data_IF_551562413996
#
_entry.id   IF_551562413996
#
_cell.length_a   1.000
_cell.length_b   1.000
_cell.length_c   1.000
_cell.angle_alpha   90.00
_cell.angle_beta   90.00
_cell.angle_gamma   90.00
#
_symmetry.space_group_name_H-M   'P 1'
#
loop_
_entity.id
_entity.type
_entity.pdbx_description
1 polymer ?
#
# COMPACT_ATOMS: atom_id res chain seq x y z
N UNK A 1 0.02 3.98 -7.11
CA UNK A 1 0.12 2.23 -7.28
C UNK A 1 -1.05 1.96 -8.68
N UNK A 2 -1.14 1.56 -9.42
CA UNK A 2 -1.68 1.68 -10.44
C UNK A 2 -2.64 0.52 -10.32
N UNK A 3 -4.12 1.39 -10.64
CA UNK A 3 -5.43 0.33 -11.02
C UNK A 3 -4.92 -0.67 -11.43
N UNK A 4 -5.97 -2.12 -11.23
CA UNK A 4 -6.01 -3.02 -12.13
C UNK A 4 -6.23 -2.72 -13.76
N UNK A 5 -5.57 -3.60 -14.47
CA UNK A 5 -5.99 -2.79 -15.78
C UNK A 5 -7.37 -2.77 -16.25
N UNK A 6 -7.94 -4.28 -16.16
CA UNK A 6 -9.76 -4.23 -16.26
C UNK A 6 -10.34 -2.87 -15.45
N UNK A 7 -9.97 -2.85 -14.25
CA UNK A 7 -10.77 -1.65 -13.95
C UNK A 7 -10.39 -0.29 -14.84
N UNK A 8 -9.06 0.04 -14.94
CA UNK A 8 -8.95 1.27 -15.79
C UNK A 8 -9.68 1.21 -16.80
N UNK A 9 -9.95 -0.39 -17.40
CA UNK A 9 -10.84 -0.15 -18.98
C UNK A 9 -11.76 0.14 -18.74
N UNK A 10 -12.42 -0.35 -17.77
CA UNK A 10 -14.34 -0.19 -17.11
C UNK A 10 -14.64 1.34 -16.91
N UNK A 11 -13.67 2.32 -15.92
CA UNK A 11 -13.37 3.28 -15.71
C UNK A 11 -13.71 4.34 -16.82
N UNK A 12 -12.95 4.15 -17.86
CA UNK A 12 -12.27 4.83 -19.30
C UNK A 12 -13.41 4.79 -20.30
N UNK A 13 -14.25 3.28 -20.38
CA UNK A 13 -15.28 3.02 -21.17
C UNK A 13 -16.81 3.82 -20.67
N UNK A 14 -16.50 3.68 -19.03
CA UNK A 14 -18.31 4.26 -18.21
C UNK A 14 -18.18 5.09 -17.51
N UNK A 15 -16.96 6.01 -17.64
CA UNK A 15 -17.51 7.66 -16.83
C UNK A 15 -18.04 8.73 -17.03
N UNK A 16 -19.30 8.41 -18.47
CA UNK A 16 -20.23 9.35 -18.31
C UNK A 16 -21.77 8.28 -18.75
N UNK A 17 -21.43 7.32 -18.05
CA UNK A 17 -22.54 6.05 -18.40
C UNK A 17 -23.06 6.27 -16.85
N UNK A 18 -24.56 5.66 -16.53
CA UNK A 18 -25.00 5.35 -15.20
C UNK A 18 -24.04 3.91 -14.55
N UNK A 19 -23.69 4.31 -13.60
CA UNK A 19 -23.25 2.92 -13.23
C UNK A 19 -23.79 2.66 -11.34
N UNK A 20 -24.36 1.20 -11.64
CA UNK A 20 -24.40 0.96 -10.01
C UNK A 20 -22.93 0.47 -9.17
N UNK A 21 -22.70 1.03 -8.42
CA UNK A 21 -21.81 1.06 -7.64
C UNK A 21 -21.91 0.56 -5.98
N UNK A 22 -21.99 -0.86 -5.92
CA UNK A 22 -21.78 -1.52 -4.72
C UNK A 22 -20.42 -1.92 -3.92
N UNK A 23 -20.36 -1.91 -2.93
CA UNK A 23 -19.31 -1.90 -1.80
C UNK A 23 -19.57 -2.81 -0.63
N UNK A 24 -18.85 -3.74 -0.52
CA UNK A 24 -19.72 -4.62 0.30
C UNK A 24 -18.16 -4.80 1.90
N UNK A 25 -18.52 -5.14 3.13
CA UNK A 25 -17.76 -5.31 3.97
C UNK A 25 -17.39 -6.59 4.19
N UNK A 26 -16.56 -7.16 4.47
CA UNK A 26 -15.88 -8.36 4.47
C UNK A 26 -16.62 -9.05 5.84
N UNK A 27 -16.26 -10.64 6.12
CA UNK A 27 -17.43 -11.32 6.70
C UNK A 27 -17.16 -11.34 8.15
N UNK A 28 -17.60 -10.68 9.12
CA UNK A 28 -17.41 -10.44 10.70
C UNK A 28 -16.51 -12.14 11.34
N UNK A 29 -15.72 -12.30 12.25
CA UNK A 29 -15.85 -13.03 12.55
C UNK A 29 -16.92 -13.62 13.67
N UNK A 30 -18.08 -12.53 13.82
CA UNK A 30 -18.94 -12.79 14.95
C UNK A 30 -20.27 -13.61 13.89
N UNK A 31 -20.40 -14.70 13.89
CA UNK A 31 -21.67 -15.71 13.11
C UNK A 31 -22.94 -14.89 13.00
N UNK A 32 -23.30 -14.29 14.18
CA UNK A 32 -23.92 -13.72 14.12
C UNK A 32 -24.99 -12.77 13.49
N UNK A 33 -24.05 -11.42 12.86
CA UNK A 33 -23.71 -10.40 12.55
C UNK A 33 -23.73 -11.22 10.54
N UNK A 34 -23.34 -12.30 10.25
CA UNK A 34 -22.74 -12.57 9.11
C UNK A 34 -23.46 -12.26 7.81
N UNK A 35 -25.41 -12.32 8.14
CA UNK A 35 -26.11 -11.90 7.63
C UNK A 35 -25.89 -10.32 7.24
N UNK A 36 -25.54 -9.19 8.17
CA UNK A 36 -25.71 -7.92 8.38
C UNK A 36 -25.43 -7.12 7.02
N UNK A 37 -24.23 -7.68 6.42
CA UNK A 37 -23.81 -7.01 4.89
C UNK A 37 -24.86 -7.02 3.99
N UNK A 38 -25.49 -8.04 3.96
CA UNK A 38 -26.71 -8.27 2.77
C UNK A 38 -27.97 -7.52 3.22
N UNK A 39 -27.91 -7.43 4.43
CA UNK A 39 -29.44 -6.53 4.49
C UNK A 39 -29.06 -4.83 4.25
N UNK A 40 -27.63 -4.37 4.38
CA UNK A 40 -27.25 -3.55 4.34
C UNK A 40 -27.13 -3.28 3.10
N UNK A 41 -26.65 -4.01 2.04
CA UNK A 41 -26.94 -3.97 0.50
C UNK A 41 -28.26 -3.93 0.14
N UNK A 42 -28.78 -4.77 0.40
CA UNK A 42 -30.73 -4.90 0.10
C UNK A 42 -31.09 -3.47 0.59
N UNK A 43 -30.83 -3.01 1.58
CA UNK A 43 -31.28 -1.39 2.11
C UNK A 43 -30.71 -0.56 0.80
N UNK A 44 -29.35 -0.60 0.82
CA UNK A 44 -29.08 0.19 0.14
C UNK A 44 -29.23 0.39 -1.28
N UNK A 45 -29.57 -0.54 -2.01
CA UNK A 45 -30.30 -1.18 -3.37
C UNK A 45 -31.72 -0.39 -3.26
N UNK A 46 -32.56 -0.67 -2.41
CA UNK A 46 -33.92 0.20 -1.98
C UNK A 46 -33.99 1.64 -2.39
N UNK A 47 -33.06 2.60 -1.13
CA UNK A 47 -32.56 3.64 -1.14
C UNK A 47 -32.52 4.56 -2.60
N UNK A 48 -31.34 3.56 -3.33
CA UNK A 48 -31.02 3.98 -4.61
C UNK A 48 -32.56 3.94 -5.55
N UNK A 49 -32.81 2.82 -5.41
CA UNK A 49 -34.29 2.47 -6.14
C UNK A 49 -35.33 3.41 -5.79
N UNK A 50 -35.36 4.06 -4.39
CA UNK A 50 -36.15 5.23 -3.84
C UNK A 50 -36.01 6.82 -4.67
N UNK A 51 -34.76 6.65 -4.56
CA UNK A 51 -34.27 8.12 -5.43
C UNK A 51 -34.21 8.08 -6.55
N UNK A 52 -34.95 6.65 -7.49
CA UNK A 52 -34.99 7.10 -9.15
C UNK A 52 -36.93 7.19 -9.21
N UNK A 53 -37.54 7.48 -7.54
CA UNK A 53 -38.98 7.65 -8.00
C UNK A 53 -39.37 9.02 -8.99
N UNK A 54 -38.60 9.58 -9.64
CA UNK A 54 -39.08 10.81 -10.33
C UNK A 54 -38.71 10.35 -11.80
N UNK A 55 -37.63 9.33 -11.99
CA UNK A 55 -37.12 9.03 -13.33
C UNK A 55 -37.86 7.94 -14.05
N UNK A 56 -37.39 8.59 -15.69
CA UNK A 56 -38.07 7.60 -16.67
C UNK A 56 -38.27 6.48 -16.23
N UNK A 57 -39.07 5.42 -16.65
CA UNK A 57 -39.25 4.24 -16.64
C UNK A 57 -37.73 3.81 -17.15
N UNK A 58 -37.33 3.98 -18.36
CA UNK A 58 -35.89 3.06 -18.55
C UNK A 58 -34.92 2.86 -17.53
N UNK A 59 -34.60 4.22 -16.39
CA UNK A 59 -33.78 4.12 -16.03
C UNK A 59 -33.75 3.16 -14.64
N UNK A 60 -34.83 3.05 -14.14
CA UNK A 60 -35.72 1.47 -13.03
C UNK A 60 -35.03 0.71 -13.98
N UNK A 61 -35.33 -0.03 -14.97
CA UNK A 61 -35.00 -0.91 -15.43
C UNK A 61 -33.92 -1.49 -16.13
N UNK A 62 -33.12 -0.71 -16.31
CA UNK A 62 -31.21 -0.40 -16.21
C UNK A 62 -30.86 -0.40 -14.83
N UNK A 63 -31.19 0.25 -13.95
CA UNK A 63 -31.21 -0.24 -12.53
C UNK A 63 -31.44 -1.47 -12.08
N UNK A 64 -32.26 -2.06 -12.50
CA UNK A 64 -32.80 -3.27 -11.59
C UNK A 64 -31.82 -4.49 -12.87
N UNK A 65 -31.35 -4.06 -13.59
CA UNK A 65 -30.59 -5.57 -14.65
C UNK A 65 -29.11 -5.09 -13.81
N UNK A 66 -28.80 -4.02 -13.61
CA UNK A 66 -27.03 -3.99 -13.06
C UNK A 66 -27.16 -4.72 -11.37
N UNK A 67 -28.52 -4.24 -10.67
CA UNK A 67 -28.93 -4.90 -9.70
C UNK A 67 -28.31 -6.41 -9.49
N UNK A 68 -29.50 -6.75 -10.60
CA UNK A 68 -29.36 -8.63 -10.71
C UNK A 68 -28.04 -9.25 -11.14
N UNK A 69 -27.38 -8.38 -12.64
CA UNK A 69 -26.13 -8.32 -12.82
C UNK A 69 -25.09 -8.95 -10.97
N UNK A 70 -25.26 -7.60 -10.47
CA UNK A 70 -23.87 -7.97 -9.41
C UNK A 70 -24.67 -8.94 -8.48
N UNK A 71 -25.77 -9.17 -7.88
CA UNK A 71 -26.11 -10.14 -7.06
C UNK A 71 -25.59 -11.48 -7.18
N UNK A 72 -25.54 -11.54 -8.60
CA UNK A 72 -24.80 -12.99 -9.19
C UNK A 72 -23.72 -13.33 -8.84
N UNK A 73 -23.04 -12.26 -8.44
CA UNK A 73 -21.50 -12.32 -7.78
C UNK A 73 -21.42 -12.85 -6.66
N UNK A 74 -22.37 -12.10 -5.33
CA UNK A 74 -22.60 -11.98 -4.05
C UNK A 74 -23.14 -13.83 -3.95
N UNK A 75 -22.72 -14.57 -2.84
CA UNK A 75 -23.01 -15.82 -2.56
C UNK A 75 -24.48 -15.29 -2.00
N UNK A 76 -25.61 -16.87 -2.29
CA UNK A 76 -26.69 -16.81 -2.23
C UNK A 76 -26.92 -17.32 -0.77
N UNK A 77 -26.17 -18.12 -0.21
CA UNK A 77 -26.51 -18.95 0.63
C UNK A 77 -26.24 -18.32 2.16
N UNK A 78 -25.82 -19.40 3.16
CA UNK A 78 -25.10 -19.49 4.52
C UNK A 78 -23.36 -19.31 4.24
N UNK A 79 -23.06 -19.17 3.40
CA UNK A 79 -21.75 -19.51 3.05
C UNK A 79 -21.11 -17.70 3.26
N UNK A 80 -19.53 -18.12 4.12
CA UNK A 80 -18.94 -17.35 4.10
C UNK A 80 -18.89 -16.01 3.51
N UNK A 81 -18.85 -14.82 3.49
CA UNK A 81 -18.54 -14.09 2.42
C UNK A 81 -16.74 -13.52 2.76
N UNK A 82 -16.43 -13.23 1.33
CA UNK A 82 -15.01 -13.04 1.65
C UNK A 82 -14.12 -12.75 2.83
N UNK A 83 -13.47 -12.86 3.15
CA UNK A 83 -12.51 -12.59 4.45
C UNK A 83 -12.29 -11.22 4.41
N UNK A 84 -12.69 -10.41 3.60
CA UNK A 84 -12.26 -9.00 3.34
C UNK A 84 -12.87 -8.35 2.35
N UNK A 85 -13.41 -7.50 2.27
CA UNK A 85 -14.51 -6.49 1.37
C UNK A 85 -14.37 -7.10 -0.56
N UNK A 86 -15.69 -6.15 -0.33
CA UNK A 86 -15.86 -6.46 -1.65
C UNK A 86 -16.76 -5.49 -2.67
N UNK A 87 -16.05 -5.42 -4.11
CA UNK A 87 -16.50 -4.09 -4.49
C UNK A 87 -17.31 -4.81 -6.28
N UNK A 88 -18.01 -4.23 -6.93
CA UNK A 88 -18.76 -4.15 -7.98
C UNK A 88 -19.19 -3.08 -8.47
N UNK A 89 -19.26 -2.92 -9.99
CA UNK A 89 -19.55 -1.82 -10.73
C UNK A 89 -20.40 -2.87 -11.63
N UNK A 90 -21.62 -1.71 -11.96
CA UNK A 90 -22.37 -2.41 -13.50
C UNK A 90 -22.92 -1.61 -13.83
N UNK A 91 -22.78 -1.03 -15.03
CA UNK A 91 -23.16 0.16 -16.06
C UNK A 91 -24.26 0.19 -17.01
N UNK A 92 -24.83 0.70 -17.52
CA UNK A 92 -26.30 0.68 -17.82
C UNK A 92 -26.28 0.22 -19.00
N UNK A 93 -24.97 0.20 -19.27
CA UNK A 93 -24.57 -0.22 -20.68
C UNK A 93 -24.48 -1.94 -21.15
N UNK A 94 -24.32 -2.77 -19.90
CA UNK A 94 -23.73 -4.04 -20.16
C UNK A 94 -22.73 -4.41 -18.78
N UNK A 95 -21.69 -3.80 -18.90
CA UNK A 95 -20.71 -3.89 -18.72
C UNK A 95 -20.98 -4.28 -16.96
N UNK A 96 -19.83 -5.35 -16.56
CA UNK A 96 -19.78 -5.33 -15.09
C UNK A 96 -17.73 -5.44 -14.94
N UNK A 97 -17.54 -5.18 -13.69
CA UNK A 97 -16.44 -5.29 -13.09
C UNK A 97 -16.73 -5.67 -11.55
N UNK A 98 -16.02 -6.62 -11.05
CA UNK A 98 -16.13 -7.06 -9.73
C UNK A 98 -14.53 -7.72 -9.14
N UNK A 99 -14.20 -7.16 -8.01
CA UNK A 99 -13.53 -7.62 -7.10
C UNK A 99 -13.01 -7.78 -5.90
N UNK A 100 -12.47 -9.50 -5.25
CA UNK A 100 -12.52 -9.16 -3.74
C UNK A 100 -11.38 -8.48 -3.20
N UNK A 101 -11.38 -7.45 -2.35
CA UNK A 101 -10.47 -6.13 -1.88
C UNK A 101 -9.81 -7.04 -0.64
N UNK A 102 -8.56 -6.11 -0.24
CA UNK A 102 -7.84 -6.57 0.33
C UNK A 102 -7.91 -6.00 1.89
N UNK A 103 -8.64 -5.43 1.85
CA UNK A 103 -9.04 -4.45 3.10
C UNK A 103 -11.22 -4.54 3.33
N UNK A 104 -11.17 -4.30 4.79
CA UNK A 104 -12.81 -4.05 4.67
C UNK A 104 -13.13 -2.53 4.09
N UNK A 105 -14.10 -2.11 3.53
CA UNK A 105 -14.22 -1.14 2.71
C UNK A 105 -15.41 -0.57 3.86
N UNK A 106 -16.06 0.76 3.62
CA UNK A 106 -16.96 0.96 4.21
C UNK A 106 -18.31 0.76 3.19
N UNK A 107 -19.58 -0.33 3.46
CA UNK A 107 -20.35 -0.90 2.62
C UNK A 107 -21.14 0.40 2.21
N UNK A 108 -21.73 0.38 0.56
CA UNK A 108 -21.97 1.38 0.22
C UNK A 108 -22.69 1.11 -1.02
N UNK A 109 -23.85 1.30 -1.45
CA UNK A 109 -24.80 1.10 -2.71
C UNK A 109 -25.05 2.92 -3.35
N UNK A 110 -24.52 3.01 -4.52
CA UNK A 110 -24.70 4.02 -5.24
C UNK A 110 -25.17 3.76 -6.45
N UNK A 111 -26.16 4.92 -7.03
CA UNK A 111 -26.53 4.25 -8.46
C UNK A 111 -26.05 6.41 -9.19
N UNK A 112 -24.94 6.57 -10.04
CA UNK A 112 -24.26 7.39 -10.41
C UNK A 112 -24.02 7.71 -11.90
N UNK A 113 -23.14 8.71 -12.11
CA UNK A 113 -22.72 9.04 -13.45
C UNK A 113 -21.33 8.53 -13.11
N UNK A 114 -20.44 7.65 -13.73
CA UNK A 114 -19.06 7.21 -13.92
C UNK A 114 -19.31 6.21 -11.90
N UNK A 115 -18.42 5.08 -11.53
CA UNK A 115 -18.40 4.43 -11.01
C UNK A 115 -17.84 4.85 -9.76
N UNK A 116 -17.88 4.74 -8.65
CA UNK A 116 -17.46 5.51 -7.04
C UNK A 116 -16.04 4.49 -6.80
N UNK A 117 -15.14 5.27 -7.00
CA UNK A 117 -13.56 4.76 -7.06
C UNK A 117 -13.11 4.96 -5.63
N UNK A 118 -13.33 5.91 -5.04
CA UNK A 118 -12.23 6.26 -3.71
C UNK A 118 -12.83 5.18 -2.58
N UNK A 119 -13.83 5.10 -2.18
CA UNK A 119 -14.02 3.35 -1.49
C UNK A 119 -13.04 2.54 -1.66
N UNK A 120 -13.36 1.91 -2.98
CA UNK A 120 -11.98 1.23 -3.77
C UNK A 120 -10.90 1.25 -3.39
N UNK A 121 -10.19 2.45 -3.98
CA UNK A 121 -9.18 2.90 -4.10
C UNK A 121 -8.41 3.20 -2.19
N UNK A 122 -8.76 3.32 -1.14
CA UNK A 122 -8.83 3.24 -0.07
C UNK A 122 -8.74 1.91 0.76
N UNK A 123 -9.30 0.67 -0.14
CA UNK A 123 -9.56 -0.34 0.74
C UNK A 123 -8.67 -1.42 -0.54
N UNK A 124 -7.99 -1.38 -1.66
CA UNK A 124 -7.55 -1.95 -2.50
C UNK A 124 -6.18 -1.50 -2.67
N UNK A 125 -5.28 -2.37 -1.59
CA UNK A 125 -4.19 -2.10 -1.12
C UNK A 125 -3.14 -3.69 -1.70
N UNK A 126 -2.24 -3.00 -2.88
CA UNK A 126 -1.72 -3.98 -3.37
C UNK A 126 0.07 -3.96 -3.15
N UNK A 127 -0.15 -3.18 -1.93
CA UNK A 127 1.56 -3.50 -1.49
C UNK A 127 1.98 -4.46 -1.10
N UNK A 128 2.97 -4.97 -1.71
CA UNK A 128 3.44 -6.11 -1.20
C UNK A 128 5.12 -5.96 -1.07
N UNK A 129 5.01 -6.54 0.15
CA UNK A 129 6.43 -6.00 1.03
C UNK A 129 7.53 -7.51 0.88
N UNK A 130 8.80 -7.34 1.10
CA UNK A 130 9.56 -8.16 1.29
C UNK A 130 10.25 -8.06 2.65
N UNK A 131 9.92 -8.67 3.99
CA UNK A 131 10.25 -9.21 5.30
C UNK A 131 11.45 -9.58 5.17
N UNK A 132 12.35 -8.76 5.19
CA UNK A 132 14.19 -9.38 6.30
C UNK A 132 14.28 -9.25 7.31
N UNK A 133 14.18 -10.94 8.02
CA UNK A 133 14.61 -11.25 8.95
C UNK A 133 15.54 -11.18 9.59
N UNK A 134 17.15 -10.64 9.69
CA UNK A 134 18.31 -11.00 9.92
C UNK A 134 18.64 -10.93 11.09
N UNK A 135 19.86 -12.16 11.55
CA UNK A 135 20.83 -11.86 12.75
C UNK A 135 22.13 -12.28 12.74
N UNK A 136 22.90 -12.59 13.28
CA UNK A 136 24.55 -13.05 12.68
C UNK A 136 24.70 -13.95 12.13
N UNK A 137 23.74 -15.02 12.00
CA UNK A 137 23.50 -16.51 11.16
C UNK A 137 22.65 -16.46 10.12
N UNK A 138 21.84 -15.56 10.48
CA UNK A 138 20.71 -16.08 9.28
C UNK A 138 20.03 -15.10 8.96
N UNK A 139 19.76 -15.39 7.40
CA UNK A 139 18.56 -14.57 6.74
C UNK A 139 17.06 -15.07 6.59
N UNK A 140 15.73 -14.68 6.99
CA UNK A 140 15.10 -15.33 6.64
C UNK A 140 14.29 -14.29 5.43
N UNK A 141 13.65 -14.85 4.78
CA UNK A 141 13.04 -13.65 3.81
C UNK A 141 11.63 -14.42 3.80
N UNK A 142 10.41 -13.31 3.86
CA UNK A 142 9.19 -13.43 3.62
C UNK A 142 8.47 -12.60 2.31
N UNK A 143 7.86 -13.14 1.73
CA UNK A 143 6.51 -11.75 1.04
C UNK A 143 5.30 -11.81 1.67
N UNK A 144 4.87 -10.67 1.93
CA UNK A 144 3.89 -10.11 2.76
C UNK A 144 3.07 -9.50 1.27
N UNK A 145 2.41 -10.36 1.90
CA UNK A 145 0.95 -9.75 0.69
C UNK A 145 -0.50 -10.17 1.27
N UNK A 146 -1.62 -8.87 1.35
CA UNK A 146 -2.98 -8.99 1.43
C UNK A 146 -2.92 -9.86 2.94
N UNK A 147 -1.93 -9.68 3.82
CA UNK A 147 -2.02 -10.18 5.27
C UNK A 147 -1.53 -11.57 5.51
N UNK A 148 -0.95 -12.09 4.57
CA UNK A 148 -0.54 -13.55 4.36
C UNK A 148 0.98 -13.19 4.19
N UNK A 149 1.76 -14.05 4.57
CA UNK A 149 3.35 -14.52 4.65
C UNK A 149 3.32 -16.08 3.45
N UNK A 150 4.08 -15.87 2.58
CA UNK A 150 4.57 -16.49 2.08
C UNK A 150 6.34 -16.49 2.04
N UNK A 151 6.72 -17.72 2.15
CA UNK A 151 8.03 -17.89 2.63
C UNK A 151 8.61 -17.94 1.07
N UNK A 152 10.06 -16.91 1.12
CA UNK A 152 11.12 -16.62 0.08
C UNK A 152 12.22 -17.75 0.70
N UNK A 153 13.50 -17.85 -0.12
CA UNK A 153 14.67 -18.64 0.37
C UNK A 153 15.37 -17.61 0.79
N UNK A 154 15.53 -18.24 2.31
CA UNK A 154 16.34 -17.60 2.58
C UNK A 154 18.39 -17.75 2.89
N UNK A 155 19.12 -17.20 3.82
CA UNK A 155 20.58 -17.25 3.79
C UNK A 155 20.98 -17.43 4.89
N UNK A 156 21.92 -18.89 4.96
CA UNK A 156 22.41 -19.43 6.76
C UNK A 156 23.83 -18.66 6.24
N UNK A 157 24.98 -18.69 7.00
CA UNK A 157 26.45 -18.17 7.55
C UNK A 157 26.71 -19.65 6.92
N UNK A 158 27.56 -20.47 6.18
CA UNK A 158 28.55 -21.48 5.99
C UNK A 158 29.36 -21.32 7.36
N UNK A 159 29.31 -20.73 8.40
CA UNK A 159 30.40 -20.16 9.72
C UNK A 159 29.99 -21.68 10.56
N UNK A 160 30.87 -22.95 9.57
CA UNK A 160 30.85 -23.71 10.46
C UNK A 160 32.02 -23.56 11.86
N UNK A 161 31.27 -23.11 13.03
CA UNK A 161 32.01 -23.00 14.04
C UNK A 161 32.85 -24.38 14.30
N UNK A 162 33.83 -24.51 13.62
CA UNK A 162 34.60 -25.89 14.38
C UNK A 162 34.90 -25.63 16.18
N UNK A 163 34.30 -26.31 16.74
CA UNK A 163 34.62 -26.25 18.26
C UNK A 163 36.45 -26.47 18.40
N UNK A 164 36.91 -25.62 19.26
CA UNK A 164 38.24 -25.17 18.91
C UNK A 164 38.80 -26.61 19.58
N UNK A 165 39.02 -27.98 18.76
CA UNK A 165 39.49 -28.57 19.70
C UNK A 165 40.72 -28.68 20.63
N UNK A 166 40.58 -28.04 21.90
CA UNK A 166 40.93 -28.33 22.85
C UNK A 166 41.59 -29.55 23.69
N UNK A 167 43.12 -28.97 22.40
CA UNK A 167 44.15 -30.63 22.35
C UNK A 167 45.22 -29.85 22.35
N UNK A 168 45.81 -28.54 22.73
CA UNK A 168 47.40 -28.66 22.72
C UNK A 168 47.50 -28.81 24.27
N UNK A 169 48.28 -30.04 23.71
CA UNK A 169 49.04 -31.44 24.19
C UNK A 169 50.56 -30.19 25.44
N UNK A 170 50.78 -30.49 26.13
CA UNK A 170 51.16 -29.82 27.14
C UNK A 170 52.64 -29.12 26.73
N UNK A 171 53.27 -28.03 27.02
CA UNK A 171 54.50 -27.45 26.78
C UNK A 171 55.79 -28.72 26.90
N UNK A 172 55.90 -28.78 25.86
CA UNK A 172 57.50 -29.46 26.37
C UNK A 172 58.57 -28.38 26.65
N UNK A 173 59.30 -28.84 27.95
CA UNK A 173 60.32 -28.09 28.79
C UNK A 173 61.41 -27.75 27.45
N UNK A 174 61.72 -26.22 27.32
CA UNK A 174 62.74 -25.32 26.93
C UNK A 174 61.83 -24.83 25.41
N UNK A 175 60.58 -24.16 25.57
CA UNK A 175 60.26 -24.06 24.91
C UNK A 175 60.09 -21.90 24.87
N UNK A 176 61.04 -21.42 24.48
CA UNK A 176 61.52 -19.77 24.06
C UNK A 176 60.07 -19.01 24.01
N UNK A 177 59.37 -18.44 24.67
CA UNK A 177 58.21 -17.14 24.47
C UNK A 177 58.81 -15.91 23.70
N UNK A 178 58.65 -15.92 22.59
CA UNK A 178 60.03 -15.39 21.91
C UNK A 178 59.83 -15.05 20.42
N UNK A 179 57.98 -15.23 20.00
CA UNK A 179 57.49 -15.36 18.61
C UNK A 179 55.88 -14.30 18.67
N UNK A 180 55.95 -13.66 18.68
CA UNK A 180 54.53 -13.22 18.09
C UNK A 180 53.45 -13.77 17.06
N UNK A 181 53.38 -14.71 17.44
CA UNK A 181 51.92 -15.66 16.62
C UNK A 181 50.84 -14.92 17.04
N UNK A 182 49.97 -14.48 15.89
CA UNK A 182 48.60 -13.67 16.73
C UNK A 182 48.23 -15.00 17.05
N UNK A 183 47.47 -15.24 18.54
CA UNK A 183 47.04 -15.98 19.61
C UNK A 183 45.63 -16.18 18.94
N UNK A 184 45.55 -18.00 18.87
CA UNK A 184 44.41 -18.39 17.84
C UNK A 184 42.98 -17.84 18.19
N UNK A 185 42.99 -17.36 19.51
CA UNK A 185 41.59 -16.15 19.78
C UNK A 185 41.62 -14.76 18.78
N UNK A 186 42.92 -13.80 18.28
CA UNK A 186 43.13 -13.44 17.14
C UNK A 186 42.71 -13.99 15.73
N UNK A 187 42.71 -15.16 15.42
CA UNK A 187 42.74 -15.71 14.21
C UNK A 187 41.08 -16.03 14.37
N UNK A 188 40.77 -16.27 15.25
CA UNK A 188 39.42 -17.27 15.30
C UNK A 188 38.34 -15.61 15.19
N UNK A 189 38.50 -14.90 15.95
CA UNK A 189 37.72 -13.28 15.99
C UNK A 189 38.15 -12.64 14.49
N UNK A 190 39.30 -12.75 13.83
CA UNK A 190 39.06 -12.28 12.38
C UNK A 190 38.29 -12.93 11.61
N UNK A 191 38.64 -14.50 11.71
CA UNK A 191 37.41 -15.43 11.32
C UNK A 191 36.24 -15.00 10.96
N UNK A 192 35.89 -14.77 12.23
CA UNK A 192 34.19 -14.43 12.46
C UNK A 192 33.79 -12.98 12.11
N UNK A 193 34.62 -12.05 12.19
CA UNK A 193 34.52 -11.03 12.10
C UNK A 193 34.89 -10.60 10.05
N UNK A 194 35.36 -11.79 9.46
CA UNK A 194 35.16 -12.26 7.49
C UNK A 194 34.31 -12.28 7.39
N UNK A 195 33.40 -13.50 8.29
CA UNK A 195 32.52 -14.26 8.40
C UNK A 195 31.06 -13.97 8.12
N UNK A 196 31.06 -12.59 9.36
CA UNK A 196 29.75 -11.98 9.47
C UNK A 196 29.75 -10.94 8.05
N UNK A 197 31.07 -10.06 8.04
CA UNK A 197 31.10 -9.16 6.94
C UNK A 197 30.26 -9.77 5.20
N UNK A 198 30.80 -10.77 5.03
CA UNK A 198 30.99 -11.36 3.83
C UNK A 198 29.28 -12.29 4.09
N UNK A 199 28.83 -12.61 5.10
CA UNK A 199 26.98 -12.89 6.07
C UNK A 199 26.19 -11.86 5.39
N UNK A 200 27.11 -10.24 5.58
CA UNK A 200 25.62 -9.00 5.64
C UNK A 200 25.88 -8.68 4.42
N UNK A 201 26.78 -8.35 3.74
CA UNK A 201 26.92 -8.77 2.28
C UNK A 201 25.90 -9.38 1.52
N UNK A 202 26.56 -11.00 1.71
CA UNK A 202 25.49 -12.02 0.77
C UNK A 202 24.23 -11.66 1.41
N UNK A 203 23.77 -11.13 2.31
CA UNK A 203 21.89 -10.26 2.81
C UNK A 203 21.82 -9.29 1.84
N UNK A 204 22.20 -8.58 2.13
CA UNK A 204 21.85 -7.39 1.13
C UNK A 204 21.96 -7.52 -0.24
N UNK A 205 22.76 -8.54 -0.89
CA UNK A 205 22.74 -8.83 -2.09
C UNK A 205 21.22 -9.21 -2.47
N UNK A 206 21.30 -10.39 -1.50
CA UNK A 206 19.74 -11.12 -1.70
C UNK A 206 19.00 -10.55 -1.52
N UNK A 207 18.47 -9.66 -0.43
CA UNK A 207 16.89 -8.26 -0.34
C UNK A 207 17.16 -7.76 -1.52
N UNK A 208 18.29 -6.84 -2.26
CA UNK A 208 18.39 -6.40 -3.07
C UNK A 208 17.35 -7.32 -4.70
N UNK A 209 18.35 -8.34 -4.74
CA UNK A 209 17.70 -9.45 -5.52
C UNK A 209 16.34 -9.60 -5.42
N UNK A 210 15.73 -9.98 -4.14
CA UNK A 210 14.31 -10.30 -3.87
C UNK A 210 13.45 -9.26 -3.85
N UNK A 211 14.02 -7.82 -3.39
CA UNK A 211 12.96 -6.83 -3.35
C UNK A 211 12.46 -6.48 -4.88
N UNK A 212 13.58 -6.50 -5.87
CA UNK A 212 13.46 -5.71 -7.46
C UNK A 212 13.30 -3.95 -7.39
N UNK A 213 12.45 -3.94 -8.11
CA UNK A 213 12.14 -2.52 -7.94
C UNK A 213 11.01 -1.85 -7.70
N UNK A 214 10.05 -3.10 -7.11
CA UNK A 214 8.81 -2.26 -6.70
C UNK A 214 8.36 -2.77 -5.29
N UNK A 215 8.98 -3.29 -4.74
CA UNK A 215 8.81 -4.16 -3.21
C UNK A 215 8.97 -2.93 -2.40
N UNK A 216 8.27 -2.66 -1.01
CA UNK A 216 8.56 -2.29 0.16
C UNK A 216 9.40 -3.13 0.98
N UNK A 217 10.26 -3.20 1.43
CA UNK A 217 11.36 -3.49 2.19
C UNK A 217 11.67 -3.36 3.93
N UNK A 218 10.91 -4.55 4.63
CA UNK A 218 10.57 -4.12 6.05
C UNK A 218 12.00 -5.45 6.46
N UNK A 219 12.69 -4.76 7.02
CA UNK A 219 13.96 -5.24 8.27
C UNK A 219 13.73 -5.67 10.03
N UNK A 220 13.93 -6.88 10.01
CA UNK A 220 13.67 -6.93 11.21
C UNK A 220 15.04 -7.66 11.56
N UNK A 221 14.98 -8.04 13.03
CA UNK A 221 16.63 -8.37 13.48
C UNK A 221 16.78 -8.08 14.92
N UNK A 222 18.35 -8.43 14.94
CA UNK A 222 18.82 -7.64 15.79
C UNK A 222 19.24 -6.52 15.72
N UNK A 223 19.67 -5.01 16.38
CA UNK A 223 19.75 -4.09 16.16
C UNK A 223 20.92 -3.81 15.26
N UNK A 224 21.98 -4.68 15.46
CA UNK A 224 23.68 -3.96 15.00
C UNK A 224 23.15 -4.61 13.92
N UNK A 225 22.68 -6.19 13.19
CA UNK A 225 22.58 -6.57 12.23
C UNK A 225 21.40 -5.81 11.11
N UNK A 226 20.49 -5.23 11.81
CA UNK A 226 19.39 -4.25 11.21
C UNK A 226 19.74 -3.10 10.65
N UNK A 227 20.73 -2.75 11.18
CA UNK A 227 21.98 -1.18 10.62
C UNK A 227 22.47 -1.55 9.93
N UNK A 228 23.33 -2.54 9.72
CA UNK A 228 24.36 -3.32 9.20
C UNK A 228 23.45 -3.30 7.33
N UNK A 229 22.48 -4.15 7.45
CA UNK A 229 21.31 -4.22 6.21
C UNK A 229 21.11 -3.20 5.47
N UNK A 230 20.53 -2.27 6.71
CA UNK A 230 20.06 -1.04 6.20
C UNK A 230 21.20 -0.29 5.24
N UNK A 231 22.34 -0.05 5.81
CA UNK A 231 23.22 0.96 5.39
C UNK A 231 24.00 0.29 4.34
N UNK A 232 23.76 -0.59 4.17
CA UNK A 232 24.21 -1.58 2.83
C UNK A 232 23.59 -1.94 1.66
N UNK A 233 22.27 -0.96 1.97
CA UNK A 233 21.33 -1.28 0.83
C UNK A 233 21.33 0.14 -0.15
N UNK A 234 21.71 -0.51 -1.04
CA UNK A 234 21.58 0.93 -2.72
C UNK A 234 20.39 1.82 -2.31
N UNK A 235 21.13 3.04 -2.57
CA UNK A 235 20.43 4.51 -2.16
C UNK A 235 19.09 4.03 -2.67
N UNK A 236 18.58 4.03 -4.08
CA UNK A 236 17.38 3.58 -4.86
C UNK A 236 16.07 2.93 -3.60
N UNK A 237 16.64 1.27 -2.92
CA UNK A 237 15.90 0.74 -2.44
C UNK A 237 15.64 1.61 -0.80
N UNK A 238 16.97 2.51 -0.76
CA UNK A 238 16.68 3.12 1.08
C UNK A 238 15.08 4.02 1.09
N UNK A 239 14.95 4.42 0.00
CA UNK A 239 13.40 5.29 0.47
C UNK A 239 12.29 4.25 0.63
N UNK A 240 12.47 2.95 0.27
CA UNK A 240 11.36 1.95 0.68
C UNK A 240 11.44 0.80 1.52
N UNK A 241 12.46 1.05 1.87
CA UNK A 241 13.25 0.84 3.88
C UNK A 241 12.29 1.12 4.68
N UNK A 242 11.76 -0.09 5.93
CA UNK A 242 11.22 0.07 6.88
C UNK A 242 11.88 -0.09 8.13
N UNK A 243 12.47 0.41 9.47
CA UNK A 243 13.22 -0.76 10.05
C UNK A 243 11.96 -1.14 11.06
N UNK A 244 12.28 -2.28 11.66
CA UNK A 244 11.07 -3.27 12.54
C UNK A 244 12.28 -3.87 13.53
N UNK A 245 12.99 -3.06 14.25
CA UNK A 245 13.85 -3.67 15.57
C UNK A 245 13.27 -4.86 16.32
N UNK A 246 11.75 -4.29 16.64
CA UNK A 246 11.29 -5.04 17.27
C UNK A 246 10.60 -6.49 16.95
N UNK A 247 10.99 -6.62 15.59
CA UNK A 247 10.68 -7.98 14.86
C UNK A 247 11.81 -8.66 14.85
N UNK A 248 11.74 -9.74 15.77
CA UNK A 248 12.83 -10.90 16.15
C UNK A 248 12.99 -11.88 15.51
N UNK A 249 14.00 -12.84 14.74
CA UNK A 249 13.88 -13.69 14.05
C UNK A 249 13.14 -14.88 14.21
N UNK A 250 12.89 -14.92 15.61
CA UNK A 250 12.24 -16.13 16.37
C UNK A 250 10.69 -16.07 16.47
N UNK A 251 10.00 -14.72 15.69
CA UNK A 251 8.78 -14.23 15.66
C UNK A 251 8.25 -15.11 14.86
N UNK A 252 6.82 -15.14 15.39
CA UNK A 252 5.31 -16.04 14.98
C UNK A 252 5.16 -15.28 13.68
N UNK A 253 4.65 -16.41 13.04
CA UNK A 253 4.18 -15.79 11.57
C UNK A 253 3.00 -14.56 11.82
N UNK A 254 2.09 -14.40 13.06
CA UNK A 254 0.94 -13.30 13.18
C UNK A 254 1.74 -12.60 13.48
N UNK A 255 2.70 -12.73 14.00
CA UNK A 255 3.62 -11.35 14.63
C UNK A 255 4.52 -10.98 13.71
N UNK A 256 4.87 -11.42 13.03
CA UNK A 256 5.81 -11.11 11.38
C UNK A 256 4.80 -10.13 10.86
N UNK A 257 3.46 -10.93 10.51
CA UNK A 257 2.67 -10.02 9.62
C UNK A 257 2.05 -8.97 10.38
N UNK A 258 1.83 -8.54 11.77
CA UNK A 258 1.32 -7.81 12.49
C UNK A 258 2.58 -6.66 12.42
N UNK A 259 3.66 -7.14 12.71
CA UNK A 259 4.44 -5.49 13.01
C UNK A 259 5.58 -5.36 11.28
N UNK A 260 5.47 -6.23 10.78
CA UNK A 260 5.83 -6.03 9.43
C UNK A 260 4.62 -4.90 8.52
N UNK A 261 3.03 -5.34 8.47
CA UNK A 261 2.25 -4.40 8.29
C UNK A 261 1.83 -3.86 8.81
N UNK A 262 2.74 -2.98 10.07
CA UNK A 262 2.80 -1.13 10.70
C UNK A 262 3.83 -0.64 10.42
N UNK A 263 4.92 -1.30 9.90
CA UNK A 263 6.39 -1.07 9.20
C UNK A 263 5.91 -0.64 8.01
N UNK A 264 5.15 -1.17 7.08
CA UNK A 264 4.67 -0.90 5.59
C UNK A 264 4.28 0.15 5.79
N UNK A 265 2.93 0.51 6.76
CA UNK A 265 2.02 1.79 6.62
C UNK A 265 2.62 2.62 7.31
N UNK A 266 3.63 2.73 7.56
CA UNK A 266 4.59 3.92 8.73
C UNK A 266 5.42 4.18 7.17
N UNK A 267 6.21 3.30 6.27
CA UNK A 267 6.46 3.97 5.09
C UNK A 267 5.61 4.83 4.33
N UNK A 268 4.27 4.42 3.82
CA UNK A 268 2.96 4.51 3.59
C UNK A 268 3.16 5.70 3.89
N UNK A 269 2.84 6.30 5.10
CA UNK A 269 2.29 7.72 5.99
C UNK A 269 3.62 8.59 5.42
N UNK A 270 4.58 8.18 5.67
CA UNK A 270 6.22 9.16 5.07
C UNK A 270 6.04 9.22 4.10
N UNK A 271 6.00 8.17 3.10
CA UNK A 271 5.82 8.73 1.73
C UNK A 271 4.43 9.74 1.04
N UNK A 272 3.55 9.63 1.67
CA UNK A 272 2.41 10.49 1.79
C UNK A 272 2.95 11.68 1.98
N UNK A 273 3.18 11.94 3.51
CA UNK A 273 3.86 13.47 4.06
C UNK A 273 4.77 13.57 2.88
N UNK A 274 6.00 13.14 2.41
CA UNK A 274 6.68 13.58 1.60
C UNK A 274 6.08 14.39 0.36
N UNK A 275 5.34 13.59 -0.46
CA UNK A 275 4.43 14.10 -1.23
C UNK A 275 3.73 15.24 -1.17
N UNK A 276 2.75 15.13 -0.23
CA UNK A 276 1.74 16.52 0.34
C UNK A 276 3.12 17.93 0.95
N UNK A 277 4.09 17.50 1.71
CA UNK A 277 5.00 18.64 1.26
C UNK A 277 5.41 19.36 0.17
N UNK A 278 6.26 18.19 -0.86
CA UNK A 278 6.29 18.69 -2.07
C UNK A 278 5.36 19.57 -2.90
N UNK A 279 3.88 18.66 -2.57
CA UNK A 279 2.53 19.72 -3.55
C UNK A 279 2.56 21.36 -3.02
N UNK A 280 2.80 21.50 -1.13
CA UNK A 280 2.86 22.71 -0.62
C UNK A 280 4.01 23.69 -1.20
N UNK A 281 5.17 22.69 -1.41
CA UNK A 281 6.33 24.08 -1.41
C UNK A 281 6.22 24.08 -3.38
N UNK A 282 5.56 23.24 -4.16
CA UNK A 282 5.58 23.25 -5.22
C UNK A 282 4.38 24.78 -5.88
N UNK A 283 3.64 24.58 -4.68
CA UNK A 283 2.18 25.18 -5.27
C UNK A 283 2.36 27.30 -4.89
N UNK A 284 3.38 27.45 -4.05
CA UNK A 284 3.85 28.61 -3.33
C UNK A 284 4.91 28.94 -4.71
N UNK A 285 6.11 28.31 -4.76
CA UNK A 285 7.13 28.61 -5.59
C UNK A 285 7.53 28.31 -6.97
N UNK A 286 6.64 27.54 -7.56
CA UNK A 286 6.77 26.72 -8.85
C UNK A 286 5.40 26.51 -9.58
N UNK A 287 4.46 26.46 -9.13
CA UNK A 287 2.99 26.40 -9.94
C UNK A 287 3.03 25.27 -10.10
N UNK A 288 3.84 23.86 -9.71
CA UNK A 288 3.96 22.16 -10.15
C UNK A 288 3.35 21.95 -8.96
N UNK A 289 2.15 22.20 -8.12
CA UNK A 289 1.58 22.07 -7.04
C UNK A 289 0.09 22.57 -7.26
N UNK A 290 -0.66 22.26 -6.59
CA UNK A 290 -2.24 22.54 -6.45
C UNK A 290 -2.63 22.24 -5.11
N UNK A 291 -3.70 22.81 -4.69
CA UNK A 291 -3.85 22.58 -3.30
C UNK A 291 -5.59 23.22 -2.79
N UNK A 292 -6.46 22.79 -2.59
CA UNK A 292 -8.13 22.34 -2.78
C UNK A 292 -8.42 21.97 -3.82
N UNK A 293 -10.23 21.94 -3.87
CA UNK A 293 -10.44 21.30 -4.41
C UNK A 293 -10.69 22.06 -6.08
N UNK A 294 -11.16 23.21 -6.29
CA UNK A 294 -10.96 24.49 -7.09
C UNK A 294 -10.31 24.38 -7.60
N UNK A 295 -8.44 24.25 -7.11
CA UNK A 295 -7.29 24.49 -7.70
C UNK A 295 -7.27 23.53 -8.36
N UNK A 296 -7.52 22.22 -7.91
CA UNK A 296 -7.09 20.87 -8.12
C UNK A 296 -8.00 20.79 -9.88
N UNK A 297 -9.53 21.09 -9.68
CA UNK A 297 -10.36 21.13 -11.08
C UNK A 297 -9.76 21.83 -11.94
N UNK A 298 -8.82 23.36 -11.72
CA UNK A 298 -8.56 23.80 -13.08
C UNK A 298 -7.39 23.21 -13.53
N UNK A 299 -6.21 22.64 -12.87
CA UNK A 299 -5.55 21.84 -13.46
C UNK A 299 -5.87 20.19 -14.58
N UNK A 300 -6.60 19.78 -14.01
CA UNK A 300 -7.63 18.92 -14.51
C UNK A 300 -8.38 18.98 -16.02
N UNK A 301 -8.79 20.39 -16.30
CA UNK A 301 -8.74 20.79 -17.33
C UNK A 301 -8.18 21.42 -18.27
N UNK A 302 -6.60 21.37 -18.11
CA UNK A 302 -5.49 21.12 -19.06
C UNK A 302 -4.78 20.07 -18.42
N UNK A 303 -5.11 18.60 -18.28
CA UNK A 303 -4.57 17.33 -18.08
C UNK A 303 -3.09 17.63 -17.09
N UNK A 304 -2.79 18.65 -16.39
CA UNK A 304 -1.64 19.26 -15.68
C UNK A 304 -1.52 17.94 -14.39
N UNK A 305 -2.85 17.11 -13.83
CA UNK A 305 -2.81 16.57 -12.79
C UNK A 305 -1.76 15.05 -13.06
N UNK A 306 -0.58 15.06 -12.18
CA UNK A 306 0.45 14.09 -11.89
C UNK A 306 -0.21 12.97 -11.09
N UNK A 307 -0.42 13.46 -10.29
CA UNK A 307 -0.85 12.67 -8.94
C UNK A 307 -1.77 13.37 -8.11
N UNK A 308 -2.77 12.87 -7.84
CA UNK A 308 -3.99 13.29 -6.25
C UNK A 308 -4.01 12.77 -5.56
N UNK A 309 -3.65 13.45 -4.08
CA UNK A 309 -3.97 13.28 -2.96
C UNK A 309 -5.03 13.88 -2.29
N UNK A 310 -6.38 12.57 -1.92
CA UNK A 310 -7.40 13.02 -1.14
C UNK A 310 -7.56 12.91 0.10
N UNK A 311 -7.71 13.61 1.02
CA UNK A 311 -8.31 13.44 2.74
C UNK A 311 -9.78 13.22 2.93
N UNK A 312 -9.41 11.82 3.90
CA UNK A 312 -10.64 10.95 3.88
C UNK A 312 -11.61 11.83 4.59
N UNK A 313 -11.49 12.65 5.10
CA UNK A 313 -12.94 13.38 5.51
C UNK A 313 -13.24 14.38 4.25
N UNK A 314 -12.79 15.13 3.61
CA UNK A 314 -13.16 15.64 1.68
C UNK A 314 -13.43 14.79 1.34
N UNK A 315 -13.09 13.30 1.44
CA UNK A 315 -13.45 12.25 0.39
C UNK A 315 -14.82 11.63 0.92
N UNK A 316 -15.51 11.59 2.37
CA UNK A 316 -16.48 11.59 2.75
C UNK A 316 -17.76 12.85 2.68
N UNK A 317 -17.12 13.96 3.21
CA UNK A 317 -17.92 15.18 3.44
C UNK A 317 -18.74 15.60 1.96
N UNK A 318 -17.65 15.94 0.80
CA UNK A 318 -17.58 16.09 -0.49
C UNK A 318 -17.72 15.15 -1.58
N UNK A 319 -18.23 13.75 -1.21
CA UNK A 319 -18.23 12.61 -2.40
C UNK A 319 -18.46 13.13 -3.63
N UNK A 320 -19.71 13.39 -4.29
CA UNK A 320 -19.30 13.76 -5.63
C UNK A 320 -18.03 14.79 -6.15
N UNK A 321 -17.81 15.73 -5.70
CA UNK A 321 -16.52 17.02 -6.16
C UNK A 321 -15.52 15.67 -5.72
N UNK A 322 -14.86 14.93 -4.77
CA UNK A 322 -13.94 14.15 -4.70
C UNK A 322 -13.79 12.99 -5.54
N UNK A 323 -14.90 12.26 -5.69
CA UNK A 323 -14.84 11.26 -6.93
C UNK A 323 -15.00 11.88 -8.44
N UNK A 324 -15.48 12.39 -8.64
CA UNK A 324 -15.28 13.52 -10.01
C UNK A 324 -13.72 13.82 -9.98
N UNK A 325 -12.77 14.29 -9.23
CA UNK A 325 -11.66 14.45 -9.50
C UNK A 325 -10.74 13.57 -9.66
N UNK A 326 -11.08 12.59 -8.77
CA UNK A 326 -10.35 11.19 -8.49
C UNK A 326 -10.83 10.71 -10.14
N UNK A 327 -11.81 10.62 -10.78
CA UNK A 327 -11.92 9.82 -11.84
C UNK A 327 -11.42 10.74 -12.89
N UNK A 328 -11.59 12.19 -13.36
CA UNK A 328 -10.73 13.05 -14.33
C UNK A 328 -9.39 12.60 -14.00
N UNK A 329 -8.65 12.79 -13.13
CA UNK A 329 -7.38 12.04 -12.82
C UNK A 329 -6.95 10.99 -13.51
N UNK A 330 -7.48 10.21 -12.98
CA UNK A 330 -7.38 8.40 -13.35
C UNK A 330 -7.62 8.78 -15.48
N UNK A 331 -8.26 8.99 -15.81
CA UNK A 331 -8.67 9.20 -17.23
C UNK A 331 -7.99 10.16 -17.99
N UNK A 332 -7.09 11.16 -17.22
CA UNK A 332 -6.39 11.64 -17.69
C UNK A 332 -4.30 11.04 -17.99
N UNK A 333 -4.97 9.91 -16.87
CA UNK A 333 -3.48 9.20 -17.02
C UNK A 333 -2.35 9.09 -15.61
N UNK A 334 -3.13 10.61 -14.70
CA UNK A 334 -2.76 10.35 -13.42
C UNK A 334 -3.08 9.26 -12.47
N UNK A 335 -2.03 9.44 -10.92
CA UNK A 335 -2.39 8.64 -10.09
C UNK A 335 -3.40 9.17 -9.01
N UNK A 336 -3.82 8.48 -8.52
CA UNK A 336 -5.17 9.09 -7.06
C UNK A 336 -4.92 7.92 -5.71
N UNK A 337 -4.59 9.19 -4.60
CA UNK A 337 -4.06 8.21 -3.57
C UNK A 337 -4.99 8.41 -2.48
N UNK A 338 -5.40 7.94 -1.58
CA UNK A 338 -6.71 7.88 -0.31
C UNK A 338 -5.18 8.41 0.52
N UNK A 339 -5.60 9.10 0.96
CA UNK A 339 -4.61 9.46 2.50
C UNK A 339 -4.88 8.80 3.33
N UNK A 340 -3.72 7.87 3.94
CA UNK A 340 -3.49 7.26 5.09
C UNK A 340 -3.99 7.75 6.39
N UNK A 341 -4.64 7.17 7.61
CA UNK A 341 -5.10 7.78 8.77
C UNK A 341 -4.14 8.83 9.19
N UNK A 342 -2.77 8.04 9.23
CA UNK A 342 -2.11 8.93 9.61
C UNK A 342 -1.70 10.25 9.04
N UNK A 343 -1.84 10.81 7.91
CA UNK A 343 -2.12 11.54 7.19
C UNK A 343 -2.80 12.27 6.69
N UNK A 344 -4.28 11.75 6.88
CA UNK A 344 -5.97 12.58 6.80
C UNK A 344 -6.11 13.33 6.52
N UNK A 345 -5.54 13.80 8.42
CA UNK A 345 -5.74 14.71 8.64
C UNK A 345 -4.79 15.61 8.37
N UNK A 346 -3.88 15.87 8.14
CA UNK A 346 -2.08 17.07 7.33
C UNK A 346 -3.19 17.59 5.69
N UNK A 347 -4.09 16.14 5.31
CA UNK A 347 -4.06 16.67 3.72
C UNK A 347 -5.61 17.48 4.12
N UNK A 348 -6.71 17.33 4.79
CA UNK A 348 -7.64 17.76 4.83
C UNK A 348 -7.56 19.09 5.74
N UNK A 349 -6.99 19.50 6.42
CA UNK A 349 -6.73 20.72 7.40
C UNK A 349 -5.70 21.57 6.33
N UNK A 350 -4.30 21.07 6.12
CA UNK A 350 -3.42 22.12 5.72
C UNK A 350 -3.87 21.83 4.02
N UNK A 351 -4.45 20.79 3.33
CA UNK A 351 -4.03 21.06 1.51
C UNK A 351 -5.50 21.29 1.23
N UNK A 352 -7.08 21.82 2.25
CA UNK A 352 -8.51 21.72 2.03
C UNK A 352 -9.06 20.38 1.40
N UNK A 353 -8.31 19.66 1.94
CA UNK A 353 -9.25 18.37 1.75
C UNK A 353 -8.51 17.46 0.62
N UNK A 354 -7.70 18.38 -0.53
CA UNK A 354 -7.10 17.66 -1.47
C UNK A 354 -6.08 18.47 -2.03
N UNK A 355 -4.47 17.71 -2.42
CA UNK A 355 -3.43 18.34 -2.65
C UNK A 355 -3.19 17.36 -4.23
N UNK A 356 -2.30 17.90 -5.48
CA UNK A 356 -2.08 17.23 -6.63
C UNK A 356 -1.19 17.78 -7.03
N UNK A 357 0.21 17.22 -7.10
CA UNK A 357 1.61 17.07 -8.10
C UNK A 357 1.41 17.18 -9.81
N UNK A 358 1.68 18.13 -10.23
CA UNK A 358 1.56 18.84 -11.47
C UNK A 358 2.31 18.24 -12.76
N UNK A 359 2.37 17.86 -13.46
CA UNK A 359 3.06 17.50 -15.02
C UNK A 359 3.96 18.75 -14.88
N UNK A 360 3.29 19.79 -15.36
CA UNK A 360 4.09 21.15 -15.68
C UNK A 360 2.59 22.31 -14.62
N UNK A 361 3.82 23.21 -14.84
CA UNK A 361 3.30 24.24 -14.37
C UNK A 361 1.87 25.26 -14.62
N UNK A 362 0.93 25.78 -13.47
CA UNK A 362 0.26 26.55 -14.14
C UNK A 362 0.31 27.71 -14.44
N UNK A 363 0.15 28.16 -15.41
CA UNK A 363 0.05 29.67 -15.62
C UNK A 363 -0.56 30.37 -14.92
N UNK A 364 0.21 31.36 -14.07
CA UNK A 364 -0.33 32.00 -12.95
C UNK A 364 -2.00 32.52 -14.26
N UNK A 365 -2.76 32.41 -13.15
CA UNK A 365 -3.92 33.06 -13.43
C UNK A 365 -3.37 35.02 -13.84
N UNK A 366 -3.41 35.43 -14.92
CA UNK A 366 -3.62 36.69 -15.05
C UNK A 366 -4.20 37.44 -13.79
N UNK A 367 -3.55 38.23 -12.79
CA UNK A 367 -4.10 38.93 -11.91
C UNK A 367 -4.74 40.37 -13.25
N UNK A 368 -6.17 39.83 -13.04
CA UNK A 368 -7.01 41.11 -13.56
C UNK A 368 -6.61 42.43 -12.91
N UNK A 369 -5.69 42.99 -13.58
CA UNK A 369 -5.15 44.47 -13.09
C UNK A 369 -6.21 45.18 -13.52
N UNK A 370 -7.13 45.78 -12.16
CA UNK A 370 -8.53 46.11 -12.51
C UNK A 370 -7.50 47.87 -12.05
N UNK A 371 -7.54 48.70 -13.27
CA UNK A 371 -7.46 49.93 -13.26
C UNK A 371 -8.22 50.92 -12.54
#
# INVERSE_FOLDING_TARGET
MPLPLELQRFLKAHHDTQVLSVLVEGASADPSVRRHWRIEVLRGIADARAALFHDAPPDRVRFDQCVARLMRHLPSGSTRLFTHGWAGFASADGDEYVEVLTRDVEPSVTWTVGPRILPYLAAHDESVALVALGDRHRLLAYQLSRGALTDLEGIESAATSMPGTHMGGAPRVGFHVGTRGATQADAADRAAREAWHRHVTASVQRITQLAGDNLAIVIGGASETVSLLADGLPDDLSTRVALAPALQVHASRAEIVRVAGAAVGSLEAARQRALLRQVEEASWSRGHGALGAEAVARALEVGAVDRLLVGRAFAHQHRATAELLAQRTLLDGGEVEVAVPAVSAAVDEGAWGVAARLRFARSPARALQTA
#
